data_IF_137069475873
#
_entry.id   IF_137069475873
#
_cell.length_a   1.000
_cell.length_b   1.000
_cell.length_c   1.000
_cell.angle_alpha   90.00
_cell.angle_beta   90.00
_cell.angle_gamma   90.00
#
_symmetry.space_group_name_H-M   'P 1'
#
loop_
_entity.id
_entity.type
_entity.pdbx_description
1 polymer ?
#
# COMPACT_ATOMS: atom_id res chain seq x y z
N UNK A 1 14.31 15.73 -13.40
CA UNK A 1 14.41 14.71 -13.77
C UNK A 1 13.24 14.22 -12.45
N UNK A 2 12.19 14.23 -12.27
CA UNK A 2 11.39 13.36 -10.78
C UNK A 2 12.07 12.14 -10.82
N UNK A 3 11.95 11.58 -9.43
CA UNK A 3 12.71 9.90 -9.29
C UNK A 3 11.39 9.72 -8.26
N UNK A 4 11.08 8.40 -8.24
CA UNK A 4 10.31 7.74 -7.09
C UNK A 4 10.04 8.26 -5.87
N UNK A 5 11.62 8.61 -5.41
CA UNK A 5 11.63 9.87 -3.92
C UNK A 5 10.72 10.56 -4.06
N UNK A 6 10.54 11.43 -5.17
CA UNK A 6 9.77 13.01 -5.24
C UNK A 6 8.29 12.46 -5.01
N UNK A 7 7.96 10.98 -5.63
CA UNK A 7 6.59 11.16 -5.16
C UNK A 7 6.24 10.56 -4.02
N UNK A 8 7.40 9.85 -3.35
CA UNK A 8 7.09 9.04 -1.90
C UNK A 8 7.08 10.54 -0.60
N UNK A 9 7.71 11.33 -0.87
CA UNK A 9 7.91 12.88 -0.37
C UNK A 9 6.62 13.62 -0.40
N UNK A 10 5.54 13.37 -0.92
CA UNK A 10 4.61 13.89 -1.16
C UNK A 10 3.45 13.41 -0.07
N UNK A 11 2.72 14.50 0.10
CA UNK A 11 1.56 14.64 0.91
C UNK A 11 -0.05 14.26 0.32
N UNK A 12 -0.08 12.85 0.00
CA UNK A 12 -1.03 12.27 -0.70
C UNK A 12 -2.32 12.75 0.15
N UNK A 13 -2.85 13.54 0.56
CA UNK A 13 -3.35 14.17 1.91
C UNK A 13 -4.26 15.15 0.82
N UNK A 14 -3.09 15.81 0.58
CA UNK A 14 -3.26 17.42 0.05
C UNK A 14 -3.15 17.24 -1.80
N UNK A 15 -2.92 15.97 -2.51
CA UNK A 15 -3.25 15.44 -3.57
C UNK A 15 -4.30 15.69 -4.09
N UNK A 16 -4.98 16.44 -4.73
CA UNK A 16 -6.04 16.06 -5.48
C UNK A 16 -6.12 16.58 -7.14
N UNK A 17 -7.25 15.70 -7.88
CA UNK A 17 -7.83 14.93 -7.33
C UNK A 17 -8.44 13.90 -7.16
N UNK A 18 -8.85 13.18 -5.93
CA UNK A 18 -9.05 11.57 -5.92
C UNK A 18 -7.95 10.37 -6.65
N UNK A 19 -9.04 10.75 -8.36
CA UNK A 19 -7.85 9.81 -9.29
C UNK A 19 -6.27 10.36 -9.46
N UNK A 20 -6.11 11.37 -9.10
CA UNK A 20 -4.23 11.73 -9.02
C UNK A 20 -3.85 10.76 -7.96
N UNK A 21 -4.26 10.85 -6.76
CA UNK A 21 -3.91 10.21 -6.05
C UNK A 21 -4.27 8.82 -5.60
N UNK A 22 -4.61 8.14 -6.44
CA UNK A 22 -4.95 6.89 -6.22
C UNK A 22 -3.82 6.35 -7.39
N UNK A 23 -3.70 6.92 -8.48
CA UNK A 23 -2.45 6.97 -9.66
C UNK A 23 -0.52 7.03 -8.67
N UNK A 24 -1.06 8.22 -8.38
CA UNK A 24 0.45 8.15 -7.72
C UNK A 24 0.39 7.03 -6.21
N UNK A 25 -0.57 6.69 -5.25
CA UNK A 25 -0.51 5.40 -4.88
C UNK A 25 -0.23 3.69 -5.34
N UNK A 26 -0.44 3.78 -6.92
CA UNK A 26 -0.41 2.94 -7.24
C UNK A 26 0.66 2.76 -7.95
N UNK A 27 1.40 3.89 -8.10
CA UNK A 27 2.87 3.91 -8.84
C UNK A 27 3.56 3.11 -7.46
N UNK A 28 3.23 4.31 -6.01
CA UNK A 28 3.91 3.38 -4.47
C UNK A 28 3.94 2.19 -4.40
N UNK A 29 2.55 1.55 -4.72
CA UNK A 29 2.18 0.52 -4.54
C UNK A 29 3.03 -0.85 -5.02
N UNK A 30 3.33 -0.32 -6.71
CA UNK A 30 3.64 -1.38 -7.58
C UNK A 30 5.27 -1.03 -7.72
N UNK A 31 6.09 0.16 -6.59
CA UNK A 31 7.52 0.29 -6.91
C UNK A 31 7.78 -0.99 -5.05
N UNK A 32 6.82 -0.61 -4.67
CA UNK A 32 6.85 -1.80 -2.89
C UNK A 32 6.67 -3.09 -3.57
N UNK A 33 6.11 -3.18 -4.28
CA UNK A 33 5.46 -5.03 -4.75
C UNK A 33 6.71 -6.06 -5.43
N UNK A 34 7.40 -4.82 -6.21
CA UNK A 34 8.41 -5.31 -6.92
C UNK A 34 9.92 -5.39 -6.15
N UNK A 35 11.00 -6.64 -6.27
CA UNK A 35 11.65 -6.72 -5.90
C UNK A 35 13.07 -6.05 -6.59
N UNK A 36 12.59 -6.16 -8.03
CA UNK A 36 13.38 -5.51 -8.80
C UNK A 36 13.37 -3.92 -9.18
N UNK A 37 13.20 -2.93 -8.07
CA UNK A 37 13.25 -1.97 -8.11
C UNK A 37 13.92 -1.02 -9.11
N UNK A 38 15.01 -0.67 -9.21
CA UNK A 38 16.08 -0.60 -10.01
C UNK A 38 15.55 -0.87 -11.94
N UNK A 39 14.84 -2.21 -11.79
CA UNK A 39 14.41 -1.76 -13.67
C UNK A 39 12.43 -1.40 -13.59
N UNK A 40 12.61 -1.61 -12.44
CA UNK A 40 10.83 -0.38 -12.25
C UNK A 40 11.17 1.16 -12.83
N UNK A 41 12.02 1.66 -11.16
CA UNK A 41 12.69 3.15 -12.08
C UNK A 41 12.79 3.12 -13.53
N UNK A 42 13.65 2.65 -14.14
CA UNK A 42 13.84 2.91 -15.47
C UNK A 42 12.69 2.88 -16.39
N UNK A 43 11.78 1.94 -16.19
CA UNK A 43 10.82 1.48 -17.67
C UNK A 43 9.54 2.69 -16.89
N UNK A 44 9.44 2.82 -15.81
CA UNK A 44 8.59 3.88 -15.22
C UNK A 44 9.07 5.48 -15.07
N UNK A 45 9.99 6.04 -15.09
CA UNK A 45 10.83 7.21 -15.19
C UNK A 45 9.82 8.00 -16.25
N UNK A 46 9.42 7.94 -16.93
CA UNK A 46 8.78 8.90 -18.10
C UNK A 46 7.16 8.80 -17.30
N UNK A 47 6.55 7.79 -16.85
CA UNK A 47 5.36 7.91 -16.22
C UNK A 47 5.53 8.57 -14.63
N UNK A 48 6.85 8.59 -13.91
CA UNK A 48 7.04 9.06 -12.71
C UNK A 48 7.17 10.58 -13.16
N UNK A 49 8.07 10.99 -13.63
CA UNK A 49 8.47 12.34 -14.36
C UNK A 49 6.75 12.91 -14.97
N UNK A 50 5.63 12.20 -15.25
CA UNK A 50 4.77 13.16 -15.58
C UNK A 50 3.50 13.34 -15.04
N UNK A 51 3.78 12.31 -14.18
CA UNK A 51 2.40 12.28 -12.76
C UNK A 51 3.45 13.27 -12.06
N UNK A 52 4.37 13.52 -11.64
CA UNK A 52 5.34 14.62 -10.53
C UNK A 52 4.80 16.17 -11.21
N UNK A 53 4.85 15.88 -12.43
CA UNK A 53 4.46 17.19 -13.26
C UNK A 53 2.97 17.61 -13.27
N UNK A 54 2.43 16.70 -12.87
CA UNK A 54 0.61 17.01 -12.69
C UNK A 54 0.39 17.48 -11.55
N UNK A 55 1.11 16.51 -10.37
CA UNK A 55 0.96 17.01 -8.82
C UNK A 55 1.78 18.69 -8.87
N UNK A 56 2.72 18.45 -9.48
CA UNK A 56 3.33 20.38 -9.10
C UNK A 56 2.37 21.01 -9.83
N UNK A 57 1.78 20.76 -10.84
CA UNK A 57 0.41 21.96 -11.45
C UNK A 57 -0.79 21.63 -10.63
N UNK A 58 -1.38 20.39 -10.43
CA UNK A 58 -3.06 20.96 -9.61
C UNK A 58 -3.20 20.97 -8.21
N UNK A 59 -1.67 20.05 -7.05
CA UNK A 59 -1.84 20.26 -6.25
C UNK A 59 -0.01 20.92 -5.86
N UNK A 60 -0.14 22.00 -6.02
CA UNK A 60 1.99 22.26 -5.49
C UNK A 60 1.54 22.27 -3.64
N UNK A 61 -0.03 22.40 -2.91
CA UNK A 61 0.26 22.56 -1.26
C UNK A 61 0.99 20.84 -1.13
N UNK A 62 1.20 19.83 -2.04
CA UNK A 62 1.33 18.90 -1.84
C UNK A 62 3.06 18.34 -1.35
N UNK A 63 3.76 19.30 -2.39
CA UNK A 63 4.79 19.46 -2.23
C UNK A 63 5.32 19.84 -1.04
N UNK A 64 6.03 19.02 -0.16
CA UNK A 64 6.77 19.49 1.01
C UNK A 64 7.62 20.54 0.44
N UNK A 65 7.88 21.75 0.56
CA UNK A 65 8.78 22.74 0.76
C UNK A 65 9.38 23.11 2.08
N UNK A 66 10.05 21.76 2.67
CA UNK A 66 11.11 22.14 3.36
C UNK A 66 12.22 20.83 3.87
N UNK A 67 13.10 20.89 3.10
CA UNK A 67 14.39 20.07 3.85
C UNK A 67 15.01 20.48 5.32
N UNK A 68 14.83 20.28 6.48
CA UNK A 68 15.22 20.10 7.61
C UNK A 68 15.11 21.92 7.82
N UNK A 69 14.51 22.25 8.43
CA UNK A 69 14.82 23.15 9.92
C UNK A 69 13.96 23.55 11.14
N UNK A 70 14.67 23.28 11.96
CA UNK A 70 14.36 22.94 13.42
C UNK A 70 13.22 23.72 14.02
N UNK A 71 12.73 22.60 14.91
CA UNK A 71 11.27 22.97 15.44
C UNK A 71 11.49 24.60 17.27
N UNK A 72 11.04 25.40 16.52
CA UNK A 72 11.53 26.49 17.39
C UNK A 72 9.86 25.79 18.46
N UNK A 73 10.53 25.25 19.67
CA UNK A 73 9.99 24.38 20.81
C UNK A 73 9.58 26.06 21.70
N UNK A 74 8.58 26.09 22.41
CA UNK A 74 8.25 26.55 23.27
C UNK A 74 8.30 27.86 24.05
N UNK A 75 6.95 28.30 24.43
CA UNK A 75 6.57 28.33 25.85
C UNK A 75 5.29 28.35 26.32
N UNK A 76 4.96 27.30 27.07
CA UNK A 76 4.56 26.89 28.09
C UNK A 76 4.07 28.35 28.87
N UNK A 77 2.43 27.87 29.48
CA UNK A 77 2.63 27.54 30.53
C UNK A 77 0.69 27.18 30.64
N UNK A 78 0.18 26.28 31.60
CA UNK A 78 -0.85 26.03 31.61
C UNK A 78 -2.08 26.66 32.71
N UNK A 79 -2.98 26.87 32.44
CA UNK A 79 -3.95 26.43 33.50
C UNK A 79 -5.16 26.56 32.87
N UNK A 80 -6.49 25.56 33.24
CA UNK A 80 -7.94 25.84 33.84
C UNK A 80 -8.00 25.78 34.89
N UNK A 81 -9.83 26.43 35.34
CA UNK A 81 -10.90 26.55 34.62
C UNK A 81 -11.68 27.29 35.42
N UNK A 82 -13.31 27.18 34.68
CA UNK A 82 -14.28 27.74 35.22
C UNK A 82 -15.02 29.27 35.02
N UNK A 83 -16.18 29.46 34.54
CA UNK A 83 -17.54 29.93 34.88
C UNK A 83 -17.98 31.51 34.89
N UNK A 84 -18.75 31.96 34.44
CA UNK A 84 -20.08 32.63 34.54
C UNK A 84 -19.88 34.19 34.22
N UNK A 85 -21.40 34.18 33.33
CA UNK A 85 -21.95 36.13 33.28
C UNK A 85 -21.75 36.43 31.93
N UNK A 86 -23.25 36.27 31.45
CA UNK A 86 -23.88 37.30 31.51
C UNK A 86 -23.67 38.46 30.54
N UNK A 87 -24.74 38.64 29.22
CA UNK A 87 -25.54 39.80 28.76
C UNK A 87 -24.64 40.98 27.82
N UNK A 88 -25.41 41.14 26.37
CA UNK A 88 -25.80 42.38 25.94
C UNK A 88 -24.87 43.24 24.92
N UNK A 89 -25.42 42.78 23.64
CA UNK A 89 -25.77 43.85 22.42
C UNK A 89 -24.73 44.84 21.89
N UNK A 90 -24.57 44.95 20.92
CA UNK A 90 -24.40 45.85 19.56
C UNK A 90 -22.84 46.15 18.89
N UNK A 91 -23.13 45.94 17.64
CA UNK A 91 -22.82 46.78 16.43
C UNK A 91 -21.73 46.57 15.73
N UNK A 92 -21.58 46.33 14.66
CA UNK A 92 -20.87 47.02 13.98
C UNK A 92 -19.51 47.54 13.95
N UNK A 93 -18.20 46.85 13.31
CA UNK A 93 -17.85 47.34 12.01
C UNK A 93 -16.45 46.49 11.56
N UNK A 94 -16.27 46.08 10.36
CA UNK A 94 -15.53 45.68 9.48
C UNK A 94 -14.17 46.23 9.75
N UNK A 95 -12.82 45.36 9.58
CA UNK A 95 -11.86 45.86 8.36
C UNK A 95 -11.41 44.48 7.78
N UNK A 96 -11.75 44.35 6.53
CA UNK A 96 -10.52 43.76 5.40
C UNK A 96 -10.18 42.73 5.58
N UNK A 97 -10.52 41.62 5.30
CA UNK A 97 -10.07 40.26 5.15
C UNK A 97 -9.32 39.96 3.53
N UNK A 98 -8.29 40.22 3.11
CA UNK A 98 -7.73 40.06 2.00
C UNK A 98 -8.17 38.84 1.71
N UNK A 99 -8.16 39.02 0.46
CA UNK A 99 -8.80 37.85 -0.63
C UNK A 99 -7.47 37.46 -0.59
N UNK A 100 -6.93 36.46 0.16
CA UNK A 100 -6.30 35.38 -1.03
C UNK A 100 -6.67 34.63 -2.17
N UNK A 101 -6.08 34.94 -2.89
CA UNK A 101 -6.83 34.37 -4.03
C UNK A 101 -6.03 32.85 -4.46
N UNK A 102 -7.64 31.93 -3.98
CA UNK A 102 -7.49 30.53 -4.36
C UNK A 102 -7.23 30.58 -5.46
N UNK A 103 -5.92 29.77 -6.04
CA UNK A 103 -6.13 29.95 -7.58
C UNK A 103 -7.10 28.77 -8.08
N UNK A 104 -7.75 28.86 -8.76
CA UNK A 104 -8.79 28.61 -9.55
C UNK A 104 -8.51 27.35 -10.62
N UNK A 105 -8.65 25.99 -10.06
CA UNK A 105 -8.79 24.85 -10.64
C UNK A 105 -9.23 24.84 -12.38
N UNK A 106 -8.19 24.63 -13.35
CA UNK A 106 -8.74 24.54 -14.24
C UNK A 106 -8.45 23.39 -15.29
N UNK A 107 -9.24 22.34 -14.76
CA UNK A 107 -9.18 21.07 -15.26
C UNK A 107 -10.91 20.86 -15.19
N UNK A 108 -11.33 20.66 -16.58
CA UNK A 108 -12.78 20.04 -16.50
C UNK A 108 -13.17 19.33 -16.59
N UNK A 109 -14.46 18.93 -16.59
CA UNK A 109 -14.70 17.39 -16.58
C UNK A 109 -14.72 16.21 -17.52
N UNK A 110 -14.19 17.02 -18.37
CA UNK A 110 -13.74 16.64 -20.26
C UNK A 110 -12.23 16.23 -20.07
N UNK A 111 -11.04 16.43 -19.43
CA UNK A 111 -10.14 16.15 -18.90
C UNK A 111 -9.97 14.73 -17.93
N UNK A 112 -10.80 14.77 -16.73
CA UNK A 112 -11.19 13.59 -15.75
C UNK A 112 -11.78 12.24 -16.77
N UNK A 113 -12.31 12.69 -17.85
CA UNK A 113 -12.89 11.43 -18.79
C UNK A 113 -12.12 10.89 -20.09
N UNK A 114 -11.42 12.04 -20.46
CA UNK A 114 -10.11 11.64 -20.93
C UNK A 114 -9.24 10.97 -20.60
N UNK A 115 -8.91 10.86 -19.67
CA UNK A 115 -7.58 10.39 -18.57
C UNK A 115 -8.64 8.67 -18.29
N UNK A 116 -9.71 8.78 -18.05
CA UNK A 116 -10.44 7.47 -17.47
C UNK A 116 -10.60 6.58 -18.83
N UNK A 117 -10.61 7.05 -19.92
CA UNK A 117 -10.62 6.30 -21.14
C UNK A 117 -9.78 5.89 -21.90
N UNK A 118 -8.41 6.78 -20.99
CA UNK A 118 -7.29 6.11 -21.80
C UNK A 118 -6.76 5.05 -20.55
N UNK A 119 -6.87 5.32 -19.35
CA UNK A 119 -7.01 3.58 -18.54
C UNK A 119 -7.77 2.88 -18.83
N UNK A 120 -9.24 3.06 -19.43
CA UNK A 120 -9.65 1.82 -19.97
C UNK A 120 -9.02 1.21 -20.83
N UNK A 121 -8.55 2.14 -22.29
CA UNK A 121 -7.96 1.77 -22.97
C UNK A 121 -6.35 0.91 -22.92
N UNK A 122 -5.74 1.00 -21.78
CA UNK A 122 -4.38 0.81 -21.33
C UNK A 122 -4.96 -1.04 -20.68
N UNK A 123 -5.99 -0.63 -19.87
CA UNK A 123 -6.79 -1.84 -19.24
C UNK A 123 -7.12 -2.96 -20.50
N UNK A 124 -7.56 -2.55 -21.79
CA UNK A 124 -7.78 -3.42 -22.83
C UNK A 124 -6.27 -4.00 -23.49
N UNK A 125 -5.73 -3.27 -23.50
CA UNK A 125 -4.36 -3.63 -23.75
C UNK A 125 -3.58 -4.43 -23.42
N UNK A 126 -3.58 -4.36 -21.67
CA UNK A 126 -2.69 -5.39 -20.63
C UNK A 126 -3.63 -6.53 -21.12
N UNK A 127 -4.94 -6.23 -21.26
CA UNK A 127 -5.62 -8.18 -20.92
C UNK A 127 -5.65 -8.94 -22.59
N UNK A 128 -5.42 -7.77 -23.80
CA UNK A 128 -4.95 -8.49 -25.24
C UNK A 128 -3.78 -9.06 -25.04
N UNK A 129 -2.19 -8.03 -24.06
CA UNK A 129 -1.24 -8.48 -24.67
C UNK A 129 -1.26 -10.07 -23.55
N UNK A 130 -1.55 -9.59 -22.12
CA UNK A 130 -1.67 -11.04 -21.88
C UNK A 130 -2.52 -12.25 -21.92
N UNK A 131 -3.70 -11.90 -22.76
CA UNK A 131 -4.19 -12.79 -23.55
C UNK A 131 -3.58 -13.75 -25.11
N UNK A 132 -2.78 -12.74 -25.79
CA UNK A 132 -1.07 -13.52 -26.53
C UNK A 132 -0.62 -14.28 -25.82
N UNK A 133 0.29 -13.13 -24.36
CA UNK A 133 1.52 -14.14 -23.94
C UNK A 133 0.55 -15.67 -23.28
N UNK A 134 -0.49 -15.72 -22.83
CA UNK A 134 -1.16 -16.79 -22.57
C UNK A 134 -1.40 -17.92 -23.62
N UNK A 135 -1.71 -17.57 -24.73
CA UNK A 135 -1.99 -18.46 -25.83
C UNK A 135 -0.52 -18.89 -26.47
N UNK A 136 0.81 -18.20 -25.99
CA UNK A 136 2.05 -18.41 -26.61
C UNK A 136 2.71 -19.28 -25.38
N UNK A 137 2.66 -19.09 -24.23
CA UNK A 137 2.99 -19.96 -23.31
C UNK A 137 2.05 -21.24 -23.04
N UNK A 138 0.82 -21.30 -23.61
CA UNK A 138 0.20 -22.35 -23.22
C UNK A 138 -0.83 -22.25 -21.48
N UNK A 139 -1.54 -23.63 -21.67
CA UNK A 139 -2.40 -23.21 -20.66
C UNK A 139 -1.56 -23.36 -19.52
N UNK A 140 -1.71 -22.50 -18.48
CA UNK A 140 -0.60 -22.42 -17.14
C UNK A 140 -0.97 -23.84 -16.59
N UNK A 141 0.04 -24.58 -15.80
CA UNK A 141 0.09 -26.36 -15.35
C UNK A 141 -0.77 -26.04 -14.69
N UNK A 142 -1.36 -27.47 -14.28
CA UNK A 142 -2.05 -27.47 -13.47
C UNK A 142 -1.70 -27.48 -11.84
N UNK A 143 -1.61 -26.73 -10.74
CA UNK A 143 -0.86 -27.03 -9.50
C UNK A 143 -0.92 -28.55 -9.18
N UNK A 144 0.49 -28.88 -8.94
CA UNK A 144 0.45 -30.12 -8.62
C UNK A 144 -0.01 -30.46 -7.05
N UNK A 145 -0.53 -31.46 -6.81
CA UNK A 145 -1.03 -31.80 -5.88
C UNK A 145 -0.05 -31.52 -4.57
N UNK A 146 1.29 -31.92 -4.28
CA UNK A 146 2.02 -31.11 -3.37
C UNK A 146 1.29 -29.89 -3.35
N UNK A 147 1.36 -29.02 -4.12
CA UNK A 147 1.20 -27.51 -4.56
C UNK A 147 -0.12 -27.05 -3.70
N UNK A 148 -0.71 -28.00 -3.89
CA UNK A 148 -2.25 -27.90 -3.24
C UNK A 148 -2.68 -28.22 -1.78
N UNK A 149 -2.01 -29.28 -1.63
CA UNK A 149 -1.32 -29.59 -0.26
C UNK A 149 -1.24 -28.69 0.80
N UNK A 150 -0.25 -27.92 0.25
CA UNK A 150 0.55 -27.00 1.14
C UNK A 150 0.00 -26.02 1.18
N UNK A 151 -0.93 -25.35 -0.26
CA UNK A 151 -1.77 -23.82 -0.17
C UNK A 151 -2.98 -24.12 1.09
N UNK A 152 -3.18 -25.15 1.61
CA UNK A 152 -3.94 -25.78 2.43
C UNK A 152 -3.70 -24.93 3.87
N UNK A 153 -2.51 -25.96 4.02
CA UNK A 153 -1.83 -25.69 5.29
C UNK A 153 -1.34 -24.13 5.41
N UNK A 154 -1.43 -23.84 4.46
CA UNK A 154 -0.97 -21.96 4.56
C UNK A 154 -2.29 -21.51 5.13
N UNK A 155 -3.63 -21.84 3.92
CA UNK A 155 -4.46 -20.87 4.82
C UNK A 155 -4.98 -21.02 5.90
N UNK A 156 -4.99 -22.52 6.69
CA UNK A 156 -4.87 -23.12 7.63
C UNK A 156 -4.29 -21.91 8.46
N UNK A 157 -2.92 -21.64 8.35
CA UNK A 157 -2.45 -21.31 9.43
C UNK A 157 -2.70 -19.67 9.61
N UNK A 158 -2.92 -18.95 8.43
CA UNK A 158 -4.15 -17.98 8.46
C UNK A 158 -5.21 -17.23 9.36
N UNK A 159 -5.69 -18.30 9.66
CA UNK A 159 -7.13 -18.93 10.61
C UNK A 159 -6.80 -18.09 11.47
N UNK A 160 -5.91 -17.72 12.01
CA UNK A 160 -5.91 -17.53 13.76
C UNK A 160 -6.76 -16.26 14.14
N UNK A 161 -7.78 -16.61 15.32
CA UNK A 161 -8.25 -15.76 15.17
C UNK A 161 -7.43 -14.38 15.81
N UNK A 162 -8.39 -13.39 15.31
CA UNK A 162 -6.93 -11.65 16.05
C UNK A 162 -6.58 -11.66 17.16
N UNK A 163 -7.46 -12.02 18.19
CA UNK A 163 -7.71 -11.97 19.61
C UNK A 163 -6.24 -13.05 19.75
N UNK A 164 -5.75 -13.92 19.14
CA UNK A 164 -4.71 -14.54 19.57
C UNK A 164 -3.74 -15.40 18.96
N UNK A 165 -4.17 -14.33 17.95
CA UNK A 165 -2.78 -13.64 16.95
C UNK A 165 -1.43 -13.50 17.39
N UNK A 166 -1.35 -12.44 18.49
CA UNK A 166 -0.31 -12.01 19.34
C UNK A 166 0.13 -13.08 20.44
N UNK A 167 -0.38 -14.10 20.53
CA UNK A 167 -0.03 -15.04 21.71
C UNK A 167 1.00 -15.66 20.87
N UNK A 168 2.28 -16.39 21.31
CA UNK A 168 3.15 -16.92 21.16
C UNK A 168 3.44 -18.38 21.14
N UNK A 169 2.59 -18.69 22.17
CA UNK A 169 2.42 -20.05 22.60
C UNK A 169 1.19 -20.79 21.44
N UNK A 170 0.14 -19.97 21.32
CA UNK A 170 -0.78 -20.63 20.48
C UNK A 170 -0.39 -20.45 18.72
N UNK A 171 0.78 -19.58 18.36
CA UNK A 171 1.88 -19.70 17.48
C UNK A 171 2.47 -20.96 16.84
N UNK A 172 2.97 -21.10 18.04
CA UNK A 172 4.28 -22.14 18.09
C UNK A 172 3.26 -23.52 17.84
N UNK A 173 2.15 -23.76 18.85
CA UNK A 173 1.26 -24.78 18.79
C UNK A 173 0.75 -25.20 17.62
N UNK A 174 0.25 -23.99 16.75
CA UNK A 174 -0.34 -24.05 15.72
C UNK A 174 0.73 -24.56 14.29
N UNK A 175 1.86 -23.88 14.55
CA UNK A 175 3.04 -24.49 13.57
C UNK A 175 3.10 -26.15 13.53
N UNK A 176 3.55 -26.58 14.73
CA UNK A 176 3.98 -27.78 15.22
C UNK A 176 2.73 -28.46 14.81
N UNK A 177 1.39 -28.66 14.89
CA UNK A 177 0.41 -29.16 14.76
C UNK A 177 0.29 -29.17 13.23
N UNK A 178 0.28 -28.15 12.26
CA UNK A 178 0.73 -27.80 11.06
C UNK A 178 1.83 -28.66 10.37
N UNK A 179 2.52 -28.58 10.71
CA UNK A 179 4.09 -29.03 10.02
C UNK A 179 3.40 -30.95 10.38
N UNK A 180 3.70 -31.14 11.60
CA UNK A 180 3.14 -32.80 11.61
C UNK A 180 2.20 -33.32 11.05
N UNK A 181 1.31 -32.91 10.82
CA UNK A 181 -0.34 -32.93 10.52
C UNK A 181 0.71 -32.91 9.02
N UNK A 182 0.90 -32.01 7.81
CA UNK A 182 1.56 -32.13 6.67
C UNK A 182 2.35 -32.84 6.39
N UNK A 183 3.25 -33.61 7.40
CA UNK A 183 4.37 -34.37 6.83
C UNK A 183 3.49 -35.95 6.91
N UNK A 184 2.59 -36.07 7.97
CA UNK A 184 1.40 -37.20 8.31
C UNK A 184 0.96 -37.92 7.11
N UNK A 185 0.16 -36.22 6.16
CA UNK A 185 -0.46 -36.55 5.38
C UNK A 185 0.25 -36.82 3.94
N UNK A 186 1.63 -36.16 3.88
CA UNK A 186 2.56 -36.46 2.68
C UNK A 186 2.80 -38.19 2.32
N UNK A 187 3.27 -38.60 3.69
CA UNK A 187 3.16 -40.05 4.02
C UNK A 187 2.29 -40.80 3.55
N UNK A 188 0.90 -41.17 4.40
CA UNK A 188 -0.17 -41.70 4.42
C UNK A 188 -0.29 -41.84 2.14
N UNK A 189 0.07 -41.01 2.30
CA UNK A 189 -0.48 -40.76 0.16
C UNK A 189 0.70 -40.77 -0.23
N UNK A 190 1.36 -41.61 0.21
CA UNK A 190 2.94 -42.28 -0.64
C UNK A 190 3.51 -41.23 -1.52
N UNK A 191 3.27 -40.14 -0.93
CA UNK A 191 4.20 -38.80 -1.73
C UNK A 191 5.67 -38.68 -1.06
N UNK A 192 6.66 -38.20 -2.23
CA UNK A 192 7.83 -38.39 -1.90
C UNK A 192 8.39 -37.43 -0.92
N UNK A 193 9.19 -37.84 0.54
CA UNK A 193 9.71 -37.34 1.66
C UNK A 193 10.60 -35.91 1.09
N UNK A 194 11.75 -36.05 -0.05
CA UNK A 194 11.78 -34.84 -0.31
C UNK A 194 11.23 -33.66 -1.04
N UNK A 195 10.49 -34.06 -1.67
CA UNK A 195 9.80 -32.73 -1.98
C UNK A 195 8.92 -31.90 -0.93
N UNK A 196 8.47 -33.07 0.51
CA UNK A 196 7.13 -32.80 1.29
C UNK A 196 8.31 -31.80 2.72
N UNK A 197 9.68 -32.15 1.75
CA UNK A 197 10.54 -31.06 3.28
C UNK A 197 11.14 -30.05 2.58
N UNK A 198 11.29 -29.64 1.27
CA UNK A 198 11.25 -28.76 0.57
C UNK A 198 9.92 -27.62 1.29
N UNK A 199 8.82 -28.27 1.31
CA UNK A 199 7.21 -27.46 1.12
C UNK A 199 7.05 -27.61 2.72
N UNK A 200 7.96 -28.00 3.68
CA UNK A 200 7.62 -28.17 5.27
C UNK A 200 8.64 -27.22 5.78
N UNK A 201 9.73 -26.84 4.34
CA UNK A 201 10.81 -25.97 5.51
C UNK A 201 9.99 -24.27 5.02
N UNK A 202 9.51 -24.19 4.06
CA UNK A 202 9.14 -22.88 3.63
C UNK A 202 7.24 -22.77 4.22
N UNK A 203 6.96 -24.44 5.23
CA UNK A 203 6.10 -23.49 6.02
C UNK A 203 6.54 -23.00 7.36
N UNK A 204 7.69 -23.58 7.77
CA UNK A 204 8.73 -22.68 9.27
C UNK A 204 9.29 -21.65 8.63
N UNK A 205 9.78 -20.97 7.45
CA UNK A 205 10.15 -20.22 7.59
C UNK A 205 9.22 -18.79 7.60
N UNK A 206 7.41 -18.83 7.28
CA UNK A 206 6.54 -18.38 7.16
C UNK A 206 6.19 -18.17 8.67
N UNK A 207 5.93 -19.01 9.62
CA UNK A 207 5.99 -19.48 10.54
C UNK A 207 7.07 -18.33 11.52
N UNK A 208 8.29 -18.93 10.97
CA UNK A 208 9.51 -18.68 12.14
C UNK A 208 9.76 -16.80 11.83
N UNK A 209 8.42 -16.11 10.97
CA UNK A 209 8.58 -14.44 10.05
C UNK A 209 7.31 -13.93 10.78
N UNK A 210 6.21 -14.57 11.37
CA UNK A 210 5.62 -13.96 12.07
C UNK A 210 5.80 -14.21 13.66
N UNK A 211 6.43 -15.27 14.50
CA UNK A 211 7.17 -15.13 15.64
C UNK A 211 8.21 -14.12 15.57
N UNK A 212 9.10 -14.13 14.22
CA UNK A 212 10.31 -12.53 14.79
C UNK A 212 9.26 -11.64 14.86
N UNK A 213 8.13 -11.00 14.01
CA UNK A 213 7.33 -10.29 14.45
C UNK A 213 6.56 -9.56 15.71
N UNK A 214 6.47 -11.00 16.23
CA UNK A 214 6.02 -10.86 17.39
C UNK A 214 6.86 -10.37 18.49
N UNK A 215 8.21 -11.30 18.44
CA UNK A 215 9.12 -11.66 19.22
C UNK A 215 9.81 -9.98 19.53
N UNK A 216 9.68 -8.68 18.30
CA UNK A 216 10.49 -8.25 17.85
C UNK A 216 9.50 -6.82 18.62
N UNK A 217 8.43 -7.25 19.10
CA UNK A 217 7.66 -6.30 19.40
C UNK A 217 7.74 -6.44 20.68
#
# INVERSE_FOLDING_TARGET
MATIQDLLELDLSKVRPQALQESVKGIIEDYNGIEAKEVFEKEEENSINKIYQMVTKVSPDAIVENPCGDPEEEKTEKKSPQKKGVTTKKKDKTPKKEKKEIPKRTTTKKDLDAVLNEIKQCRVKIKKYNEQKRKEEGPKPKPSPYIKIRAHFIALGNLIPEKLKGNLEVQKESKKLLKNTHRNLLKIYGMNALRGQKDNEELKERYDKIEEKLEGK
#
